data_IF_204417927790
#
_entry.id   IF_204417927790
#
_cell.length_a   1.000
_cell.length_b   1.000
_cell.length_c   1.000
_cell.angle_alpha   90.00
_cell.angle_beta   90.00
_cell.angle_gamma   90.00
#
_symmetry.space_group_name_H-M   'P 1'
#
loop_
_entity.id
_entity.type
_entity.pdbx_description
1 polymer ?
#
# COMPACT_ATOMS: atom_id res chain seq x y z
N UNK A 1 -51.28 1.47 12.74
CA UNK A 1 -49.70 1.09 13.02
C UNK A 1 -49.65 -0.34 12.35
N UNK A 2 -48.67 -0.13 11.27
CA UNK A 2 -48.19 -1.15 10.49
C UNK A 2 -47.04 -2.12 11.39
N UNK A 3 -47.47 -3.16 11.61
CA UNK A 3 -46.52 -4.14 11.91
C UNK A 3 -45.05 -4.55 10.82
N UNK A 4 -43.99 -4.25 11.18
CA UNK A 4 -42.68 -5.86 10.25
C UNK A 4 -41.62 -5.26 10.80
N UNK A 5 -41.19 -6.46 11.80
CA UNK A 5 -40.55 -7.59 11.65
C UNK A 5 -38.74 -7.52 11.61
N UNK A 6 -38.76 -7.63 13.12
CA UNK A 6 -37.01 -8.26 13.40
C UNK A 6 -37.05 -9.66 12.81
N UNK A 7 -36.15 -9.93 12.31
CA UNK A 7 -35.54 -11.45 11.66
C UNK A 7 -33.73 -11.19 11.94
N UNK A 8 -33.48 -11.21 13.63
CA UNK A 8 -31.90 -11.05 13.25
C UNK A 8 -32.05 -12.75 13.89
N UNK A 9 -31.69 -13.63 12.23
CA UNK A 9 -31.40 -14.99 12.40
C UNK A 9 -30.78 -14.99 10.80
N UNK A 10 -29.96 -15.69 10.12
CA UNK A 10 -29.04 -16.12 10.80
C UNK A 10 -27.35 -16.40 10.77
N UNK A 11 -26.72 -17.57 11.55
CA UNK A 11 -24.96 -17.07 11.79
C UNK A 11 -24.75 -17.22 10.31
N UNK A 12 -22.70 -16.48 10.89
CA UNK A 12 -22.09 -17.09 10.65
C UNK A 12 -20.94 -15.33 9.38
N UNK A 13 -21.39 -14.33 10.11
CA UNK A 13 -20.70 -13.15 9.99
C UNK A 13 -19.87 -12.82 10.96
N UNK A 14 -18.84 -13.96 11.68
CA UNK A 14 -18.25 -14.10 12.30
C UNK A 14 -16.86 -14.45 10.73
N UNK A 15 -16.71 -12.95 9.83
CA UNK A 15 -15.37 -12.39 9.44
C UNK A 15 -15.73 -11.20 9.38
N UNK A 16 -14.62 -10.42 10.91
CA UNK A 16 -13.91 -9.63 10.51
C UNK A 16 -14.62 -8.56 9.84
N UNK A 17 -14.31 -7.27 10.29
CA UNK A 17 -13.69 -5.51 9.45
C UNK A 17 -12.69 -6.03 9.01
N UNK A 18 -12.97 -6.07 7.66
CA UNK A 18 -11.41 -5.72 7.01
C UNK A 18 -11.67 -4.20 6.27
N UNK A 19 -10.53 -4.23 8.12
CA UNK A 19 -10.57 -2.17 6.94
C UNK A 19 -9.82 -2.57 5.78
N UNK A 20 -10.31 -2.42 4.57
CA UNK A 20 -9.22 -2.72 3.39
C UNK A 20 -8.62 -1.12 3.73
N UNK A 21 -7.19 -2.02 3.19
CA UNK A 21 -5.78 -0.84 2.84
C UNK A 21 -6.09 -0.12 1.78
N UNK A 22 -7.36 -0.24 0.65
CA UNK A 22 -7.95 -0.46 -0.37
C UNK A 22 -8.33 1.35 -1.18
N UNK A 23 -7.01 2.13 -1.47
CA UNK A 23 -7.14 3.21 -2.20
C UNK A 23 -8.13 3.05 -3.48
N UNK A 24 -8.22 4.57 -4.15
CA UNK A 24 -8.51 4.47 -5.64
C UNK A 24 -7.73 3.78 -6.91
N UNK A 25 -6.26 4.13 -6.06
CA UNK A 25 -5.46 3.41 -7.40
C UNK A 25 -5.84 1.75 -7.34
N UNK A 26 -5.69 1.26 -6.19
CA UNK A 26 -6.02 -0.61 -6.02
C UNK A 26 -7.52 -0.69 -6.99
N UNK A 27 -8.19 0.43 -6.49
CA UNK A 27 -9.70 -0.01 -7.20
C UNK A 27 -9.37 -0.13 -8.77
N UNK A 28 -8.42 0.89 -9.44
CA UNK A 28 -8.15 0.95 -11.03
C UNK A 28 -7.27 -0.17 -11.28
N UNK A 29 -6.35 -0.31 -10.70
CA UNK A 29 -5.51 -1.14 -11.00
C UNK A 29 -5.84 -3.23 -10.94
N UNK A 30 -6.57 -3.01 -9.79
CA UNK A 30 -6.94 -4.44 -9.90
C UNK A 30 -8.34 -4.55 -11.00
N UNK A 31 -9.11 -3.62 -11.35
CA UNK A 31 -10.18 -3.69 -12.63
C UNK A 31 -9.19 -3.78 -13.97
N UNK A 32 -8.38 -2.74 -14.05
CA UNK A 32 -7.81 -2.65 -15.61
C UNK A 32 -6.72 -4.65 -15.81
N UNK A 33 -6.51 -4.98 -14.29
CA UNK A 33 -5.63 -6.23 -14.72
C UNK A 33 -6.60 -7.69 -14.69
N UNK A 34 -7.70 -7.19 -13.81
CA UNK A 34 -9.03 -8.12 -13.77
C UNK A 34 -8.09 -9.34 -12.27
N UNK A 35 -7.50 -8.25 -11.64
CA UNK A 35 -6.95 -9.14 -10.34
C UNK A 35 -8.12 -9.14 -9.08
N UNK A 36 -8.26 -10.42 -8.69
CA UNK A 36 -9.58 -10.44 -7.27
C UNK A 36 -9.19 -9.66 -6.03
N UNK A 37 -10.12 -9.65 -5.35
CA UNK A 37 -10.36 -8.90 -3.81
C UNK A 37 -9.24 -10.09 -3.30
N UNK A 38 -9.86 -11.20 -3.65
CA UNK A 38 -8.70 -12.31 -2.62
C UNK A 38 -7.78 -12.78 -3.32
N UNK A 39 -6.97 -13.04 -4.43
CA UNK A 39 -5.87 -12.77 -5.16
C UNK A 39 -4.77 -11.09 -4.55
N UNK A 40 -5.50 -10.25 -4.06
CA UNK A 40 -4.92 -8.82 -3.89
C UNK A 40 -4.31 -8.94 -2.47
N UNK A 41 -5.42 -9.68 -1.80
CA UNK A 41 -5.38 -9.81 -0.08
C UNK A 41 -4.49 -10.85 -0.05
N UNK A 42 -3.85 -12.02 -1.11
CA UNK A 42 -2.88 -12.93 -0.60
C UNK A 42 -1.40 -12.72 -1.30
N UNK A 43 -1.30 -11.55 -1.42
CA UNK A 43 -0.18 -10.87 -1.78
C UNK A 43 0.55 -9.90 -0.79
N UNK A 44 -0.36 -10.02 0.57
CA UNK A 44 0.41 -9.12 1.33
C UNK A 44 0.17 -10.23 2.77
N UNK A 45 1.53 -10.04 3.34
CA UNK A 45 1.91 -10.61 5.06
C UNK A 45 1.10 -9.62 5.68
N UNK A 46 -0.35 -10.39 6.16
CA UNK A 46 -1.33 -9.91 7.04
C UNK A 46 -0.90 -8.80 8.13
N UNK A 47 -0.10 -9.19 8.56
CA UNK A 47 1.00 -8.59 10.04
C UNK A 47 1.93 -7.38 9.08
N UNK A 48 2.34 -7.39 8.52
CA UNK A 48 3.73 -6.69 8.13
C UNK A 48 3.26 -5.18 6.89
N UNK A 49 1.98 -5.97 6.12
CA UNK A 49 1.94 -4.76 4.92
C UNK A 49 2.85 -5.77 3.97
N UNK A 50 4.22 -6.09 4.19
CA UNK A 50 5.25 -6.80 3.27
C UNK A 50 4.38 -7.10 2.01
N UNK A 51 4.93 -7.56 0.71
CA UNK A 51 4.29 -7.99 -0.18
C UNK A 51 5.00 -9.15 -0.06
N UNK A 52 5.17 -10.34 -0.18
CA UNK A 52 5.09 -11.89 0.45
C UNK A 52 5.80 -12.72 -1.08
N UNK A 53 5.22 -12.63 -2.10
CA UNK A 53 5.50 -13.52 -3.13
C UNK A 53 5.68 -12.43 -4.55
N UNK A 54 7.22 -12.40 -4.67
CA UNK A 54 7.76 -11.62 -5.64
C UNK A 54 8.23 -11.93 -6.72
N UNK A 55 7.88 -13.30 -7.25
CA UNK A 55 7.91 -14.26 -8.17
C UNK A 55 6.07 -14.19 -9.00
N UNK A 56 5.30 -13.55 -9.03
CA UNK A 56 4.25 -13.27 -9.67
C UNK A 56 4.44 -12.42 -10.74
N UNK A 57 4.35 -12.60 -11.77
CA UNK A 57 4.48 -11.04 -12.80
C UNK A 57 3.02 -10.23 -12.90
N UNK A 58 2.28 -11.15 -12.61
CA UNK A 58 1.15 -10.11 -12.39
C UNK A 58 1.04 -9.23 -10.57
N UNK A 59 1.62 -9.29 -10.06
CA UNK A 59 2.22 -8.58 -8.77
C UNK A 59 3.00 -7.20 -9.48
N UNK A 60 4.18 -7.39 -10.08
CA UNK A 60 4.94 -6.58 -10.69
C UNK A 60 4.15 -5.61 -11.68
N UNK A 61 3.36 -6.04 -12.25
CA UNK A 61 2.45 -5.44 -13.63
C UNK A 61 1.59 -4.68 -12.71
N UNK A 62 0.89 -4.81 -11.74
CA UNK A 62 0.10 -4.41 -10.51
C UNK A 62 0.77 -2.96 -9.85
N UNK A 63 1.98 -3.22 -9.17
CA UNK A 63 2.43 -2.53 -8.69
C UNK A 63 3.13 -1.33 -9.39
N UNK A 64 3.58 -1.68 -10.86
CA UNK A 64 3.79 -0.34 -11.46
C UNK A 64 2.61 0.22 -11.87
N UNK A 65 1.34 -0.48 -11.98
CA UNK A 65 -0.08 0.37 -12.40
C UNK A 65 -0.05 1.15 -10.97
N UNK A 66 -0.16 0.49 -10.08
CA UNK A 66 -0.49 1.22 -8.62
C UNK A 66 0.32 2.34 -8.37
N UNK A 67 1.89 2.54 -8.72
CA UNK A 67 3.17 3.79 -9.02
C UNK A 67 2.36 4.62 -9.66
N UNK A 68 2.09 4.43 -10.72
CA UNK A 68 1.64 5.40 -12.11
C UNK A 68 0.44 6.06 -11.30
N UNK A 69 -0.54 5.19 -11.51
CA UNK A 69 -1.54 6.00 -10.92
C UNK A 69 -1.62 7.13 -9.40
N UNK A 70 -0.97 6.24 -8.54
CA UNK A 70 -0.55 7.49 -7.35
C UNK A 70 0.32 8.49 -7.98
N UNK A 71 0.90 8.39 -9.10
CA UNK A 71 2.18 9.55 -9.73
C UNK A 71 3.88 9.05 -9.01
N UNK A 72 3.61 8.21 -8.35
CA UNK A 72 4.78 8.27 -7.43
C UNK A 72 6.05 7.51 -8.99
N UNK A 73 5.91 7.38 -9.94
CA UNK A 73 6.70 6.71 -11.14
C UNK A 73 5.64 7.63 -12.34
N UNK A 74 6.68 8.16 -13.52
CA UNK A 74 5.78 8.27 -14.69
C UNK A 74 5.75 6.97 -15.87
N UNK A 75 5.44 7.19 -16.74
CA UNK A 75 4.79 6.20 -17.77
C UNK A 75 6.66 5.86 -18.28
N UNK A 76 8.19 6.67 -18.36
CA UNK A 76 9.11 5.83 -18.01
C UNK A 76 9.67 5.21 -16.52
N UNK A 77 8.69 5.61 -15.74
CA UNK A 77 9.55 4.82 -14.96
C UNK A 77 10.42 5.53 -13.77
N UNK A 78 10.26 7.33 -14.31
CA UNK A 78 11.03 7.58 -13.25
C UNK A 78 10.46 8.11 -12.17
N UNK A 79 11.21 8.49 -11.02
CA UNK A 79 10.39 8.48 -9.71
C UNK A 79 10.17 10.08 -9.12
N UNK A 80 8.85 10.43 -8.91
CA UNK A 80 8.51 11.54 -8.27
C UNK A 80 8.49 11.40 -6.58
N UNK A 81 9.90 11.84 -6.68
CA UNK A 81 10.19 12.22 -5.07
C UNK A 81 9.30 12.74 -4.12
N UNK A 82 8.71 14.03 -4.63
CA UNK A 82 7.57 14.61 -3.83
C UNK A 82 6.17 14.26 -3.68
N UNK A 83 5.97 13.63 -5.00
CA UNK A 83 4.64 12.41 -4.65
C UNK A 83 5.09 11.43 -3.72
N UNK A 84 6.18 11.00 -3.62
CA UNK A 84 6.66 9.46 -2.59
C UNK A 84 6.99 10.26 -0.81
N UNK A 85 7.01 11.69 -1.03
CA UNK A 85 7.47 12.45 0.17
C UNK A 85 6.17 12.47 0.87
N UNK A 86 5.13 12.60 -0.05
CA UNK A 86 3.80 13.18 0.36
C UNK A 86 3.50 12.21 0.82
N UNK A 87 3.50 10.80 -0.03
CA UNK A 87 2.59 9.44 0.68
C UNK A 87 2.80 9.08 2.11
N UNK A 88 4.90 9.01 2.09
CA UNK A 88 4.73 8.42 3.17
C UNK A 88 4.94 9.05 4.36
N UNK A 89 4.33 10.46 4.68
CA UNK A 89 4.10 11.40 5.59
C UNK A 89 2.83 11.50 5.76
N UNK A 90 1.91 11.02 5.05
CA UNK A 90 0.11 11.57 5.04
C UNK A 90 -0.39 9.74 5.28
N UNK A 91 0.05 8.95 4.44
CA UNK A 91 -0.66 8.15 4.58
C UNK A 91 -0.27 6.70 4.80
N UNK A 92 1.12 6.51 4.65
CA UNK A 92 1.96 5.42 5.25
C UNK A 92 2.00 4.72 6.41
N UNK A 93 1.79 5.89 7.51
CA UNK A 93 1.56 5.49 9.09
C UNK A 93 0.04 5.52 9.45
N UNK A 94 -0.79 5.95 8.67
CA UNK A 94 -2.08 5.39 8.99
C UNK A 94 -2.27 3.62 8.12
N UNK A 95 -1.68 3.94 7.17
CA UNK A 95 -1.47 1.88 7.13
C UNK A 95 -1.02 1.28 8.08
N UNK A 96 -0.01 1.54 8.86
CA UNK A 96 0.56 0.53 10.17
C UNK A 96 -0.32 0.64 11.28
N UNK A 97 -1.02 1.51 10.90
CA UNK A 97 -2.12 1.65 12.46
C UNK A 97 -1.52 2.80 13.44
N UNK A 98 -0.45 3.30 12.79
CA UNK A 98 0.27 4.29 13.75
C UNK A 98 -0.61 5.45 13.54
N UNK A 99 -0.67 6.24 14.73
CA UNK A 99 -1.35 7.51 15.11
C UNK A 99 -0.99 8.69 14.10
N UNK A 100 -1.70 9.21 13.49
CA UNK A 100 -0.83 10.42 12.80
C UNK A 100 -0.70 11.47 13.92
N UNK A 101 -1.69 11.02 15.11
CA UNK A 101 -1.32 12.00 16.36
C UNK A 101 -0.17 11.88 17.18
N UNK A 102 0.74 10.42 17.44
CA UNK A 102 1.64 10.58 17.57
C UNK A 102 2.73 10.56 17.20
N UNK A 103 2.82 10.72 15.81
CA UNK A 103 3.99 11.42 15.06
C UNK A 103 3.27 12.82 14.24
N UNK A 104 3.88 13.55 15.08
CA UNK A 104 3.21 15.53 14.20
C UNK A 104 4.31 15.59 13.11
N UNK A 105 3.46 15.79 12.23
CA UNK A 105 3.83 16.51 10.87
C UNK A 105 5.40 16.54 10.77
N UNK A 106 6.06 17.23 11.36
CA UNK A 106 7.62 17.82 11.22
C UNK A 106 8.40 16.67 11.17
N UNK A 107 8.03 15.70 12.25
CA UNK A 107 8.60 14.32 12.92
C UNK A 107 8.11 13.36 11.64
N UNK A 108 7.51 13.18 10.83
CA UNK A 108 6.55 12.26 9.50
C UNK A 108 7.99 12.60 8.76
N UNK A 109 8.01 14.32 8.40
CA UNK A 109 8.78 14.47 7.05
C UNK A 109 10.40 14.45 7.49
N UNK A 110 10.63 14.57 8.78
CA UNK A 110 12.16 13.98 8.96
C UNK A 110 12.39 12.59 8.97
N UNK A 111 11.49 11.37 9.11
CA UNK A 111 11.25 9.72 8.78
C UNK A 111 11.44 9.77 7.24
N UNK A 112 10.45 10.48 6.66
CA UNK A 112 10.83 10.85 5.10
C UNK A 112 11.77 10.34 4.58
N UNK A 113 12.36 12.37 5.43
CA UNK A 113 13.55 12.83 4.16
C UNK A 113 14.83 11.70 4.73
N UNK A 114 14.64 10.54 6.11
CA UNK A 114 15.59 9.77 6.17
C UNK A 114 15.08 8.23 5.25
N UNK A 115 14.60 7.44 5.09
CA UNK A 115 14.04 6.43 5.14
C UNK A 115 13.84 6.22 3.25
N UNK A 116 13.57 7.39 2.41
CA UNK A 116 13.15 7.23 1.26
C UNK A 116 14.79 7.29 0.42
N UNK A 117 15.65 8.34 0.81
CA UNK A 117 16.76 7.69 0.50
C UNK A 117 17.80 6.56 0.54
N UNK A 118 17.56 5.72 2.01
CA UNK A 118 18.06 4.89 2.29
C UNK A 118 17.85 3.46 1.56
N UNK A 119 16.04 3.91 1.62
CA UNK A 119 15.82 2.61 0.72
C UNK A 119 16.22 2.96 -0.84
N UNK A 120 15.97 3.97 -1.87
CA UNK A 120 16.69 4.21 -3.07
C UNK A 120 18.03 3.21 -2.95
N UNK A 121 18.86 3.58 -1.88
CA UNK A 121 20.12 3.26 -2.06
C UNK A 121 20.63 1.94 -1.89
N UNK A 122 19.28 1.29 -0.91
CA UNK A 122 19.22 -0.49 -0.72
C UNK A 122 18.79 -1.23 -2.18
N UNK A 123 17.54 -0.92 -2.62
CA UNK A 123 17.02 -1.51 -3.53
C UNK A 123 17.19 -0.91 -4.96
N UNK A 124 17.27 0.71 -5.30
CA UNK A 124 17.70 0.84 -6.57
C UNK A 124 16.53 1.08 -7.64
N UNK A 125 15.48 2.24 -6.99
CA UNK A 125 14.50 2.89 -7.37
C UNK A 125 14.64 3.51 -8.76
N UNK A 126 15.89 4.07 -8.88
CA UNK A 126 16.14 4.59 -10.24
C UNK A 126 16.80 3.74 -11.14
N UNK A 127 16.74 2.48 -11.69
CA UNK A 127 16.37 1.46 -12.20
C UNK A 127 15.38 1.19 -13.14
N UNK A 128 15.27 0.78 -14.23
CA UNK A 128 14.46 0.49 -14.89
C UNK A 128 14.29 -0.99 -14.70
N UNK A 129 13.75 -1.76 -13.73
CA UNK A 129 13.43 -3.11 -13.68
C UNK A 129 12.26 -3.51 -12.95
N UNK A 130 11.64 -4.22 -13.72
CA UNK A 130 10.16 -5.06 -13.26
C UNK A 130 10.64 -5.64 -12.05
N UNK A 131 9.67 -4.57 -10.58
CA UNK A 131 9.95 -5.49 -9.07
C UNK A 131 10.08 -4.75 -8.61
N UNK A 132 11.30 -3.33 -9.27
CA UNK A 132 11.55 -2.35 -8.44
C UNK A 132 10.70 -1.53 -7.30
N UNK A 133 9.40 -1.72 -7.57
CA UNK A 133 7.95 -1.29 -7.01
C UNK A 133 8.02 -1.66 -5.94
N UNK A 134 7.69 -2.74 -6.17
CA UNK A 134 7.71 -3.94 -4.99
C UNK A 134 8.69 -3.77 -3.74
N UNK A 135 9.80 -3.85 -4.25
CA UNK A 135 11.36 -3.54 -3.33
C UNK A 135 11.02 -2.16 -3.00
N UNK A 136 11.07 -1.48 -3.56
CA UNK A 136 10.11 0.18 -2.94
C UNK A 136 9.56 0.46 -1.81
N UNK A 137 8.40 -0.34 -2.23
CA UNK A 137 7.57 -0.25 -0.98
C UNK A 137 8.03 -1.12 -0.04
N UNK A 138 8.18 -2.13 -0.33
CA UNK A 138 8.54 -3.14 0.66
C UNK A 138 9.60 -2.55 1.74
N UNK A 139 10.81 -2.10 0.95
CA UNK A 139 11.77 -1.51 1.78
C UNK A 139 10.85 -0.22 2.76
N UNK A 140 10.00 0.54 2.31
CA UNK A 140 9.65 2.13 2.89
C UNK A 140 8.58 1.08 4.05
N UNK A 141 7.51 0.33 3.88
CA UNK A 141 6.83 -0.21 4.70
C UNK A 141 7.53 -1.23 5.81
N UNK A 142 8.83 -1.64 5.83
CA UNK A 142 9.37 -2.17 6.32
C UNK A 142 10.01 -1.42 7.38
N UNK A 143 10.67 -0.20 6.60
CA UNK A 143 11.28 0.86 8.15
C UNK A 143 10.44 1.54 8.70
N UNK A 144 8.46 2.01 8.08
CA UNK A 144 7.98 2.54 9.17
C UNK A 144 7.14 1.56 9.73
N UNK A 145 7.03 0.11 9.41
CA UNK A 145 6.79 -0.75 10.65
C UNK A 145 7.42 -0.98 11.74
N UNK A 146 8.57 -0.58 11.43
CA UNK A 146 9.34 -0.77 12.82
C UNK A 146 10.00 0.42 13.72
N UNK A 147 9.18 1.35 13.47
CA UNK A 147 9.01 2.69 14.12
C UNK A 147 8.29 2.31 15.65
#
# INVERSE_FOLDING_TARGET
MKTELRLCLFAALSQLIQCTFFDSADVICSQKLKVSMELFDSWFHTTTLEIGDVHDRLIDDYMVCWMQERKFTDNKGEINYDALYEWVRKDVYRYFGKDITTHPLEERKEIAAKIIPECQAEVGFDQYINGKEIGAYNCIASRIGKL
#
